data_IF_056902342257
#
_entry.id   IF_056902342257
#
_cell.length_a   1.000
_cell.length_b   1.000
_cell.length_c   1.000
_cell.angle_alpha   90.00
_cell.angle_beta   90.00
_cell.angle_gamma   90.00
#
_symmetry.space_group_name_H-M   'P 1'
#
loop_
_entity.id
_entity.type
_entity.pdbx_description
1 polymer ?
#
# COMPACT_ATOMS: atom_id res chain seq x y z
N UNK A 1 9.35 54.63 24.35
CA UNK A 1 9.77 53.47 25.30
C UNK A 1 9.39 52.28 25.86
N UNK A 2 8.67 51.41 25.93
CA UNK A 2 9.53 50.46 24.79
C UNK A 2 8.54 49.16 24.21
N UNK A 3 8.04 49.28 23.00
CA UNK A 3 7.43 47.88 21.97
C UNK A 3 8.72 46.98 22.65
N UNK A 4 8.02 45.67 23.11
CA UNK A 4 8.69 44.55 23.99
C UNK A 4 8.23 43.43 22.44
N UNK A 5 8.69 43.46 21.50
CA UNK A 5 9.38 42.50 20.73
C UNK A 5 8.14 41.02 20.95
N UNK A 6 7.40 40.87 20.06
CA UNK A 6 6.43 39.83 19.48
C UNK A 6 7.28 39.04 18.10
N UNK A 7 8.47 38.52 18.13
CA UNK A 7 9.10 37.68 17.36
C UNK A 7 9.91 36.31 18.14
N UNK A 8 10.06 35.43 17.85
CA UNK A 8 10.95 33.96 18.07
C UNK A 8 10.32 33.68 19.60
N UNK A 9 8.94 32.47 18.98
CA UNK A 9 9.16 31.17 19.41
C UNK A 9 8.63 30.37 18.05
N UNK A 10 9.36 30.36 17.01
CA UNK A 10 9.29 29.55 16.11
C UNK A 10 10.29 28.33 16.26
N UNK A 11 9.55 26.99 17.15
CA UNK A 11 9.80 26.09 17.76
C UNK A 11 11.15 25.02 16.44
N UNK A 12 12.31 25.24 16.71
CA UNK A 12 13.20 24.62 16.14
C UNK A 12 13.59 23.34 15.24
N UNK A 13 12.00 22.56 16.14
CA UNK A 13 11.91 20.89 16.02
C UNK A 13 11.19 20.16 14.76
N UNK A 14 10.83 21.33 14.38
CA UNK A 14 9.88 20.87 12.80
C UNK A 14 10.87 20.64 11.69
N UNK A 15 12.02 20.89 12.02
CA UNK A 15 13.01 20.79 10.66
C UNK A 15 13.48 19.65 10.38
N UNK A 16 13.18 18.53 10.93
CA UNK A 16 13.77 17.08 10.97
C UNK A 16 12.98 15.78 10.01
N UNK A 17 12.27 16.32 8.77
CA UNK A 17 11.87 15.45 8.38
C UNK A 17 12.65 15.45 7.04
N UNK A 18 13.98 14.88 7.15
CA UNK A 18 15.06 14.07 6.40
C UNK A 18 14.91 12.65 6.61
N UNK A 19 14.04 11.96 6.25
CA UNK A 19 14.78 10.56 6.14
C UNK A 19 14.19 10.20 4.12
N UNK A 20 15.16 10.88 3.97
CA UNK A 20 15.71 9.68 2.54
C UNK A 20 16.36 8.87 2.66
N UNK A 21 15.43 8.05 3.17
CA UNK A 21 16.43 6.93 3.44
C UNK A 21 16.25 6.04 2.35
N UNK A 22 17.50 5.62 2.06
CA UNK A 22 17.41 4.42 1.02
C UNK A 22 17.83 3.85 1.35
N UNK A 23 17.00 2.40 0.74
CA UNK A 23 16.46 1.02 1.83
C UNK A 23 17.96 0.33 2.26
N UNK A 24 17.94 0.34 3.84
CA UNK A 24 19.68 -0.19 3.84
C UNK A 24 19.24 -1.43 3.52
N UNK A 25 20.14 -2.14 2.74
CA UNK A 25 19.96 -3.80 2.43
C UNK A 25 20.57 -4.57 3.67
N UNK A 26 19.29 -4.75 4.49
CA UNK A 26 20.15 -6.02 5.71
C UNK A 26 19.40 -7.42 5.62
N UNK A 27 20.91 -7.75 5.61
CA UNK A 27 21.09 -9.46 4.97
C UNK A 27 21.58 -10.00 6.50
N UNK A 28 21.16 -11.35 6.53
CA UNK A 28 21.40 -12.44 7.42
C UNK A 28 21.27 -13.70 7.24
N UNK A 29 22.49 -14.33 6.91
CA UNK A 29 22.05 -15.75 6.90
C UNK A 29 21.53 -16.40 8.33
N UNK A 30 20.29 -17.33 7.62
CA UNK A 30 19.55 -18.24 8.42
C UNK A 30 20.01 -19.80 8.38
N UNK A 31 19.61 -20.43 9.36
CA UNK A 31 19.59 -22.37 9.27
C UNK A 31 18.34 -22.44 8.30
N UNK A 32 18.08 -23.50 7.82
CA UNK A 32 16.70 -24.36 7.34
C UNK A 32 17.15 -25.59 7.91
N UNK A 33 15.94 -25.77 8.66
CA UNK A 33 15.64 -27.04 9.38
C UNK A 33 15.39 -27.83 8.51
N UNK A 34 15.47 -29.49 9.28
CA UNK A 34 15.41 -31.09 8.31
C UNK A 34 14.04 -30.96 7.60
N UNK A 35 12.97 -30.31 8.27
CA UNK A 35 11.27 -30.42 7.91
C UNK A 35 11.32 -29.40 6.66
N UNK A 36 12.25 -27.99 6.52
CA UNK A 36 12.50 -26.97 5.72
C UNK A 36 11.90 -25.73 6.03
N UNK A 37 11.89 -25.54 7.04
CA UNK A 37 11.60 -24.67 8.31
C UNK A 37 12.82 -23.32 8.21
N UNK A 38 12.26 -22.29 8.21
CA UNK A 38 12.82 -21.13 8.40
C UNK A 38 12.81 -20.30 9.54
N UNK A 39 13.42 -19.65 10.46
CA UNK A 39 12.94 -18.61 11.36
C UNK A 39 13.12 -17.35 10.93
N UNK A 40 12.22 -16.75 10.68
CA UNK A 40 12.26 -15.45 10.45
C UNK A 40 12.68 -14.43 11.60
N UNK A 41 13.44 -13.68 11.39
CA UNK A 41 14.95 -13.11 12.45
C UNK A 41 13.46 -11.75 12.74
N UNK A 42 13.28 -11.17 14.04
CA UNK A 42 12.27 -10.79 14.56
C UNK A 42 12.37 -9.21 13.72
N UNK A 43 13.34 -8.47 13.59
CA UNK A 43 13.56 -7.19 13.21
C UNK A 43 12.63 -7.53 11.93
N UNK A 44 13.02 -8.52 10.95
CA UNK A 44 11.99 -8.95 9.51
C UNK A 44 10.96 -8.44 9.57
N UNK A 45 10.56 -9.45 10.87
CA UNK A 45 8.72 -9.57 10.76
C UNK A 45 8.05 -8.54 11.48
N UNK A 46 8.75 -7.49 12.15
CA UNK A 46 8.44 -5.89 12.69
C UNK A 46 8.19 -4.81 11.78
N UNK A 47 9.20 -5.11 10.88
CA UNK A 47 9.99 -4.36 10.12
C UNK A 47 8.67 -4.12 8.25
N UNK A 48 8.62 -5.79 8.07
CA UNK A 48 7.51 -5.80 6.98
C UNK A 48 6.00 -6.06 7.49
N UNK A 49 5.80 -5.91 9.28
CA UNK A 49 4.64 -6.26 9.43
C UNK A 49 3.63 -7.41 9.23
N UNK A 50 4.56 -8.71 9.20
CA UNK A 50 3.73 -10.08 9.06
C UNK A 50 3.00 -10.02 9.74
N UNK A 51 2.02 -10.83 8.90
CA UNK A 51 1.11 -11.77 10.17
C UNK A 51 1.58 -12.64 10.41
N UNK A 52 0.52 -14.01 10.77
CA UNK A 52 0.89 -15.40 11.35
C UNK A 52 0.43 -15.87 9.86
N UNK A 53 0.29 -15.75 8.94
CA UNK A 53 0.50 -16.42 7.47
C UNK A 53 0.67 -15.11 6.45
N UNK A 54 1.41 -15.32 5.24
CA UNK A 54 2.12 -14.71 3.98
C UNK A 54 2.46 -15.46 2.84
N UNK A 55 2.53 -15.03 1.78
CA UNK A 55 2.65 -15.55 0.74
C UNK A 55 4.13 -15.63 0.38
N UNK A 56 4.35 -16.88 0.11
CA UNK A 56 5.65 -17.45 -0.55
C UNK A 56 5.48 -17.74 -1.81
N UNK A 57 6.28 -17.24 -2.30
CA UNK A 57 6.64 -16.98 -4.18
C UNK A 57 8.24 -17.23 -4.55
N UNK A 58 7.97 -18.31 -5.27
CA UNK A 58 9.30 -18.95 -6.22
C UNK A 58 9.63 -17.95 -7.19
N UNK A 59 10.20 -16.84 -7.03
CA UNK A 59 10.52 -16.36 -8.13
C UNK A 59 12.03 -16.52 -8.87
N UNK A 60 11.94 -17.30 -9.85
CA UNK A 60 13.22 -18.12 -10.73
C UNK A 60 14.06 -19.08 -9.36
N UNK A 61 15.39 -18.66 -8.88
CA UNK A 61 16.25 -19.01 -7.96
C UNK A 61 15.85 -18.33 -6.77
N UNK A 62 14.62 -17.58 -6.28
CA UNK A 62 14.76 -17.23 -4.86
C UNK A 62 13.17 -17.30 -4.97
N UNK A 63 13.33 -17.78 -3.08
CA UNK A 63 11.83 -17.26 -2.73
C UNK A 63 11.65 -15.93 -2.06
N UNK A 64 10.19 -14.97 -2.43
CA UNK A 64 9.80 -13.82 -1.54
C UNK A 64 9.08 -14.41 -1.27
N UNK A 65 9.08 -13.57 0.69
CA UNK A 65 8.25 -13.55 1.25
C UNK A 65 7.56 -12.18 1.54
N UNK A 66 5.86 -12.33 1.12
CA UNK A 66 5.15 -11.05 1.54
C UNK A 66 4.02 -11.13 1.94
N UNK A 67 3.60 -9.94 2.93
CA UNK A 67 2.43 -10.23 3.27
C UNK A 67 1.35 -10.27 2.51
N UNK A 68 0.26 -10.78 3.29
CA UNK A 68 -0.96 -11.10 2.04
C UNK A 68 -1.94 -10.06 2.43
N UNK A 69 -2.39 -9.52 1.39
CA UNK A 69 -2.93 -8.69 1.32
C UNK A 69 -4.34 -8.51 2.11
N UNK A 70 -4.45 -7.86 2.53
CA UNK A 70 -5.54 -7.23 3.62
C UNK A 70 -6.58 -7.19 2.05
N UNK A 71 -7.30 -7.90 1.99
CA UNK A 71 -8.57 -7.61 1.08
C UNK A 71 -9.61 -6.47 1.65
N UNK A 72 -9.31 -5.62 1.17
CA UNK A 72 -9.61 -4.28 1.35
C UNK A 72 -11.36 -3.83 1.30
N UNK A 73 -11.04 -3.76 2.79
CA UNK A 73 -12.71 -3.93 3.56
C UNK A 73 -13.94 -2.38 2.87
N UNK A 74 -14.46 -2.87 1.99
CA UNK A 74 -15.03 -1.84 1.36
C UNK A 74 -16.69 -1.66 2.23
N UNK A 75 -16.93 -2.32 3.22
CA UNK A 75 -17.70 -2.12 3.91
C UNK A 75 -18.84 -0.84 4.29
N UNK A 76 -18.09 -0.16 4.89
CA UNK A 76 -18.49 1.33 5.31
C UNK A 76 -18.77 2.37 4.01
N UNK A 77 -18.17 1.92 2.77
CA UNK A 77 -18.24 2.35 1.95
C UNK A 77 -19.33 2.17 0.82
N UNK A 78 -19.52 0.86 0.60
CA UNK A 78 -20.64 0.39 0.45
C UNK A 78 -22.26 0.77 1.10
N UNK A 79 -22.33 0.78 2.66
CA UNK A 79 -23.51 0.88 3.24
C UNK A 79 -23.55 2.21 3.19
N UNK A 80 -22.83 3.16 2.84
CA UNK A 80 -22.73 5.04 2.90
C UNK A 80 -23.67 5.11 1.85
N UNK A 81 -22.98 4.32 0.39
CA UNK A 81 -23.55 4.43 -0.96
C UNK A 81 -25.03 4.01 -0.47
N UNK A 82 -25.52 2.73 -0.24
CA UNK A 82 -26.91 2.00 -0.22
C UNK A 82 -27.86 2.92 0.34
N UNK A 83 -27.15 3.21 1.87
CA UNK A 83 -28.53 4.37 2.67
C UNK A 83 -28.40 5.90 2.11
N UNK A 84 -27.55 5.92 0.98
CA UNK A 84 -28.10 7.37 0.44
C UNK A 84 -28.72 7.00 -0.78
N UNK A 85 -29.18 5.87 -1.45
CA UNK A 85 -29.71 5.78 -1.99
C UNK A 85 -31.36 5.37 -1.74
N UNK A 86 -31.32 5.21 -0.54
CA UNK A 86 -32.69 5.30 0.13
C UNK A 86 -32.59 3.63 0.51
N UNK A 87 -31.78 2.82 0.63
CA UNK A 87 -31.83 1.22 0.94
C UNK A 87 -32.70 1.05 2.17
N UNK A 88 -33.14 0.54 2.85
CA UNK A 88 -33.31 0.23 4.01
C UNK A 88 -33.39 -1.53 4.24
N UNK A 89 -33.48 -1.91 5.79
CA UNK A 89 -34.03 -3.37 5.85
C UNK A 89 -33.42 -4.16 5.27
N UNK A 90 -34.36 -5.64 4.98
CA UNK A 90 -34.52 -6.56 4.41
C UNK A 90 -33.69 -6.12 3.31
N UNK A 91 -33.53 -5.13 2.02
CA UNK A 91 -33.21 -4.55 0.75
C UNK A 91 -31.88 -3.83 1.11
N UNK A 92 -31.63 -3.22 2.10
CA UNK A 92 -29.96 -2.83 2.55
C UNK A 92 -29.56 -4.59 2.68
N UNK A 93 -29.72 -5.26 3.06
CA UNK A 93 -28.65 -6.13 3.67
C UNK A 93 -28.53 -7.19 2.24
N UNK A 94 -29.99 -7.23 1.19
CA UNK A 94 -29.62 -8.01 -0.01
C UNK A 94 -28.76 -7.66 -0.85
N UNK A 95 -29.03 -5.99 -1.22
CA UNK A 95 -27.95 -4.91 -2.11
C UNK A 95 -26.60 -4.91 -1.74
N UNK A 96 -26.34 -5.25 0.16
CA UNK A 96 -25.14 -5.10 0.50
C UNK A 96 -24.12 -5.99 0.09
N UNK A 97 -24.53 -7.28 0.32
CA UNK A 97 -24.07 -8.65 0.31
C UNK A 97 -23.97 -8.72 -1.79
N UNK A 98 -24.94 -8.23 -2.32
CA UNK A 98 -24.94 -8.26 -4.08
C UNK A 98 -23.70 -7.30 -4.31
N UNK A 99 -23.67 -6.17 -3.89
CA UNK A 99 -22.45 -5.45 -4.04
C UNK A 99 -21.01 -5.83 -3.62
N UNK A 100 -21.57 -6.22 -2.37
CA UNK A 100 -19.73 -6.40 -1.68
C UNK A 100 -19.37 -7.67 -2.38
N UNK A 101 -19.68 -8.63 -3.25
CA UNK A 101 -19.25 -9.59 -3.85
C UNK A 101 -18.54 -9.89 -4.97
N UNK A 102 -19.34 -8.68 -6.11
CA UNK A 102 -18.65 -7.88 -6.87
C UNK A 102 -17.67 -6.85 -7.16
N UNK A 103 -17.50 -6.17 -5.94
CA UNK A 103 -16.46 -5.19 -5.75
C UNK A 103 -14.88 -5.54 -5.58
N UNK A 104 -14.98 -6.42 -4.98
CA UNK A 104 -13.51 -7.43 -4.41
C UNK A 104 -13.12 -7.74 -5.55
N UNK A 105 -13.65 -8.46 -6.46
CA UNK A 105 -12.98 -9.33 -7.94
C UNK A 105 -12.98 -7.74 -8.63
N UNK A 106 -13.32 -6.75 -8.79
CA UNK A 106 -13.41 -5.76 -9.66
C UNK A 106 -12.31 -4.87 -9.34
N UNK A 107 -11.94 -4.98 -8.16
CA UNK A 107 -10.97 -4.22 -7.40
C UNK A 107 -9.47 -4.43 -7.57
N UNK A 108 -9.27 -6.01 -7.55
CA UNK A 108 -8.24 -6.92 -7.82
C UNK A 108 -7.94 -7.25 -9.02
N UNK A 109 -8.96 -6.87 -10.15
CA UNK A 109 -8.42 -6.51 -11.83
C UNK A 109 -8.03 -5.48 -11.74
N UNK A 110 -8.58 -4.40 -11.70
CA UNK A 110 -7.96 -2.78 -11.81
C UNK A 110 -6.55 -2.78 -11.09
N UNK A 111 -6.54 -3.40 -10.03
CA UNK A 111 -5.08 -3.39 -9.57
C UNK A 111 -4.03 -4.24 -10.30
N UNK A 112 -4.45 -5.41 -11.00
CA UNK A 112 -3.58 -6.00 -12.06
C UNK A 112 -3.53 -5.48 -12.83
N UNK A 113 -4.67 -4.84 -13.62
CA UNK A 113 -4.28 -4.52 -15.16
C UNK A 113 -3.36 -2.91 -14.81
N UNK A 114 -3.51 -2.53 -14.09
CA UNK A 114 -2.78 -1.00 -13.50
C UNK A 114 -0.87 -1.83 -13.25
N UNK A 115 -1.06 -2.51 -12.98
CA UNK A 115 0.29 -3.35 -12.44
C UNK A 115 0.33 -3.74 -13.72
N UNK A 116 0.34 -4.31 -14.28
CA UNK A 116 0.32 -4.57 -15.79
C UNK A 116 0.87 -3.66 -16.89
N UNK A 117 -0.09 -2.82 -16.96
CA UNK A 117 0.25 -1.54 -17.69
C UNK A 117 2.03 -0.64 -17.23
N UNK A 118 2.31 -0.52 -15.98
CA UNK A 118 3.14 -0.07 -15.27
C UNK A 118 4.42 -1.21 -15.72
N UNK A 119 4.28 -2.15 -15.23
CA UNK A 119 5.17 -2.90 -16.12
C UNK A 119 5.78 -2.93 -17.33
N UNK A 120 5.05 -3.13 -18.23
CA UNK A 120 5.32 -2.49 -20.13
C UNK A 120 5.61 -1.20 -20.08
N UNK A 121 5.51 -0.33 -19.35
CA UNK A 121 6.01 0.99 -19.69
C UNK A 121 7.68 1.45 -19.13
N UNK A 122 8.72 0.63 -18.60
CA UNK A 122 10.24 0.20 -18.58
C UNK A 122 10.69 0.42 -19.78
N UNK A 123 10.04 0.25 -20.73
CA UNK A 123 11.07 0.68 -22.17
C UNK A 123 11.30 2.04 -22.73
N UNK A 124 10.60 3.09 -22.00
CA UNK A 124 10.76 4.21 -22.93
C UNK A 124 9.97 5.50 -22.48
N UNK A 125 9.96 5.59 -20.81
CA UNK A 125 8.93 6.22 -20.18
C UNK A 125 9.24 8.26 -20.16
N UNK A 126 10.71 8.26 -20.51
CA UNK A 126 10.75 9.56 -20.36
C UNK A 126 10.20 10.78 -21.46
N UNK A 127 10.35 10.55 -23.17
CA UNK A 127 9.84 10.98 -24.09
C UNK A 127 8.43 10.88 -24.05
N UNK A 128 7.27 10.01 -23.75
CA UNK A 128 6.10 9.78 -23.97
C UNK A 128 5.38 10.58 -22.73
N UNK A 129 5.80 10.25 -21.98
CA UNK A 129 5.50 11.00 -20.18
C UNK A 129 5.51 12.29 -20.29
N UNK A 130 7.12 13.15 -21.04
CA UNK A 130 6.75 14.23 -20.79
C UNK A 130 5.67 15.16 -22.22
N UNK A 131 5.76 14.36 -23.24
CA UNK A 131 4.27 14.89 -24.18
C UNK A 131 2.96 15.04 -23.64
N UNK A 132 2.86 13.83 -22.75
CA UNK A 132 1.70 13.92 -22.22
C UNK A 132 1.25 14.42 -20.93
N UNK A 133 2.02 14.62 -20.16
CA UNK A 133 2.15 15.60 -19.12
C UNK A 133 2.54 17.12 -18.66
N UNK A 134 3.34 17.20 -19.93
CA UNK A 134 4.41 18.79 -20.23
C UNK A 134 3.41 20.35 -19.55
N UNK A 135 2.41 19.94 -19.47
CA UNK A 135 1.14 21.00 -20.10
C UNK A 135 0.85 21.18 -18.46
N UNK A 136 1.19 20.47 -17.05
CA UNK A 136 1.27 20.61 -15.96
C UNK A 136 1.81 21.20 -15.32
N UNK A 137 3.59 21.34 -15.73
CA UNK A 137 4.67 22.25 -15.12
C UNK A 137 4.79 23.58 -15.17
N UNK A 138 3.78 24.14 -15.47
CA UNK A 138 3.60 25.78 -14.75
C UNK A 138 3.11 26.11 -13.22
#
# INVERSE_FOLDING_TARGET
>A
MVVKDNEKLRNPEMERISMNTKPTKEVKQIHVSEKRQITIPKRFYDSLGLGSEIICELRGNEIVLREIPQAADFSEEILKDLVAQGYEGQNLIHEFQKIKSQIRPAVEKLIDESAFAAENLNGNGDEQTEALFGDLKE
#
